data_IF_678936423099
#
_entry.id   IF_678936423099
#
_cell.length_a   1.000
_cell.length_b   1.000
_cell.length_c   1.000
_cell.angle_alpha   90.00
_cell.angle_beta   90.00
_cell.angle_gamma   90.00
#
_symmetry.space_group_name_H-M   'P 1'
#
loop_
_entity.id
_entity.type
_entity.pdbx_description
1 polymer ?
#
# COMPACT_ATOMS: atom_id res chain seq x y z
N UNK A 1 -1.48 -10.63 -4.34
CA UNK A 1 -0.98 -10.02 -5.59
C UNK A 1 -0.06 -10.47 -6.25
N UNK A 2 1.00 -11.10 -5.87
CA UNK A 2 1.68 -11.67 -7.07
C UNK A 2 0.98 -12.93 -8.22
N UNK A 3 0.22 -13.84 -7.05
CA UNK A 3 -0.67 -14.68 -7.72
C UNK A 3 -1.70 -13.66 -9.07
N UNK A 4 -2.18 -12.54 -8.48
CA UNK A 4 -3.41 -12.03 -9.40
C UNK A 4 -2.70 -11.43 -10.98
N UNK A 5 -1.21 -11.23 -10.63
CA UNK A 5 -0.53 -11.04 -11.97
C UNK A 5 -0.15 -12.02 -12.78
N UNK A 6 0.04 -12.87 -12.16
CA UNK A 6 0.58 -14.29 -12.71
C UNK A 6 -0.22 -14.94 -13.42
N UNK A 7 -1.35 -15.28 -13.03
CA UNK A 7 -2.75 -15.53 -13.59
C UNK A 7 -3.56 -14.96 -14.79
N UNK A 8 -2.58 -13.97 -15.20
CA UNK A 8 -2.84 -13.04 -16.00
C UNK A 8 -1.39 -13.15 -17.18
N UNK A 9 -0.55 -13.62 -17.20
CA UNK A 9 0.51 -13.90 -17.69
C UNK A 9 1.41 -12.31 -17.30
N UNK A 10 1.25 -11.60 -16.42
CA UNK A 10 1.70 -10.34 -16.35
C UNK A 10 2.95 -10.17 -15.44
N UNK A 11 4.55 -9.84 -15.72
CA UNK A 11 4.95 -9.40 -15.00
C UNK A 11 4.47 -8.86 -13.44
N UNK A 12 4.49 -8.84 -12.46
CA UNK A 12 4.09 -8.64 -10.85
C UNK A 12 5.32 -7.30 -11.17
N UNK A 13 4.40 -5.71 -10.56
CA UNK A 13 5.49 -4.47 -10.78
C UNK A 13 5.24 -4.58 -9.38
N UNK A 14 5.91 -5.51 -8.88
CA UNK A 14 5.23 -5.46 -7.01
C UNK A 14 7.26 -5.40 -6.61
N UNK A 15 7.02 -4.21 -5.88
CA UNK A 15 8.57 -3.94 -5.15
C UNK A 15 8.69 -3.47 -3.96
N UNK A 16 9.92 -4.22 -3.08
CA UNK A 16 9.54 -3.89 -1.81
C UNK A 16 10.54 -2.16 -1.85
N UNK A 17 10.33 -1.52 -0.83
CA UNK A 17 10.57 0.26 -0.76
C UNK A 17 11.51 0.00 0.96
N UNK A 18 12.77 0.54 0.88
CA UNK A 18 13.24 1.16 2.26
C UNK A 18 14.41 1.77 1.57
N UNK A 19 14.35 3.06 2.72
CA UNK A 19 15.83 3.62 2.86
C UNK A 19 16.66 3.17 3.94
N UNK A 20 18.13 4.25 3.80
CA UNK A 20 19.19 3.83 4.64
C UNK A 20 18.84 4.55 6.00
N UNK A 21 17.59 5.10 6.26
CA UNK A 21 17.56 5.94 7.61
C UNK A 21 16.78 4.91 8.27
N UNK A 22 16.02 3.74 7.51
CA UNK A 22 14.84 3.23 8.37
C UNK A 22 13.43 3.53 7.88
N UNK A 23 13.13 4.16 6.95
CA UNK A 23 11.68 4.36 6.44
C UNK A 23 11.19 3.28 5.49
N UNK A 24 10.21 2.64 5.51
CA UNK A 24 9.95 1.52 5.22
C UNK A 24 8.47 1.73 4.80
N UNK A 25 8.35 0.65 3.29
CA UNK A 25 6.90 0.52 2.47
C UNK A 25 6.72 -0.85 2.28
N UNK A 26 6.13 -1.71 2.69
CA UNK A 26 5.57 -3.17 2.61
C UNK A 26 5.84 -3.67 1.30
N UNK A 27 5.23 -3.07 0.56
CA UNK A 27 4.63 -3.16 -0.95
C UNK A 27 4.70 -1.50 -2.15
N UNK A 28 5.03 -1.58 -3.11
CA UNK A 28 4.91 -0.16 -3.90
C UNK A 28 4.07 -1.47 -5.10
N UNK A 29 3.14 -1.13 -5.83
CA UNK A 29 2.57 -1.24 -7.36
C UNK A 29 3.14 -0.39 -8.23
N UNK A 30 4.06 -0.32 -9.03
CA UNK A 30 4.46 0.28 -10.13
C UNK A 30 3.68 0.46 -11.41
N UNK A 31 2.56 1.25 -11.80
CA UNK A 31 2.45 1.28 -13.08
C UNK A 31 2.87 2.10 -13.86
N UNK A 32 4.45 3.03 -14.23
CA UNK A 32 4.35 3.90 -14.64
C UNK A 32 4.08 5.87 -14.35
N UNK A 33 3.15 5.90 -14.77
CA UNK A 33 2.12 6.98 -14.20
C UNK A 33 1.95 7.52 -12.57
N UNK A 34 1.69 6.20 -11.87
CA UNK A 34 1.18 6.35 -10.79
C UNK A 34 1.58 4.82 -9.73
N UNK A 35 1.97 5.17 -8.85
CA UNK A 35 2.71 4.25 -8.01
C UNK A 35 1.99 3.87 -6.38
N UNK A 36 1.35 2.68 -6.45
CA UNK A 36 0.83 2.33 -5.48
C UNK A 36 1.52 2.07 -4.35
N UNK A 37 1.05 3.37 -3.31
CA UNK A 37 2.40 2.42 -1.68
C UNK A 37 1.30 1.74 -1.00
N UNK A 38 1.59 0.64 -0.60
CA UNK A 38 1.17 -0.15 0.46
C UNK A 38 2.22 -0.37 1.73
N UNK A 39 1.00 -0.35 2.83
CA UNK A 39 1.39 -0.70 4.02
C UNK A 39 0.26 -1.86 4.65
N UNK A 40 0.64 -2.90 4.59
CA UNK A 40 0.30 -4.20 5.71
C UNK A 40 0.05 -4.07 7.11
N UNK A 41 -0.85 -4.08 7.91
CA UNK A 41 -1.29 -4.28 9.11
C UNK A 41 -1.78 -5.53 9.52
N UNK A 42 -2.09 -6.22 10.48
CA UNK A 42 -3.02 -7.43 10.56
C UNK A 42 -4.03 -6.97 11.80
N UNK A 43 -3.67 -5.44 12.32
CA UNK A 43 -4.73 -4.77 13.46
C UNK A 43 -5.94 -4.55 12.57
N UNK A 44 -6.62 -4.76 13.27
CA UNK A 44 -8.17 -4.34 13.06
C UNK A 44 -8.55 -2.96 13.43
N UNK A 45 -7.51 -2.32 14.30
CA UNK A 45 -7.54 -0.74 15.37
C UNK A 45 -6.80 0.07 14.45
N UNK A 46 -7.13 0.77 13.34
CA UNK A 46 -6.08 1.97 12.98
C UNK A 46 -5.58 2.75 13.52
N UNK A 47 -3.81 2.97 13.64
CA UNK A 47 -3.50 3.95 14.41
C UNK A 47 -2.71 5.06 13.63
N UNK A 48 -2.43 6.03 13.25
CA UNK A 48 -1.87 6.93 12.54
C UNK A 48 -0.73 6.57 12.48
N UNK A 49 0.15 5.60 13.36
CA UNK A 49 1.70 5.56 13.49
C UNK A 49 1.92 4.48 11.78
N UNK A 50 0.58 3.94 11.72
CA UNK A 50 0.44 2.85 10.47
C UNK A 50 0.81 3.63 9.31
N UNK A 51 0.93 5.32 9.27
CA UNK A 51 0.81 5.77 7.86
C UNK A 51 2.56 6.65 8.00
N UNK A 52 3.19 6.22 9.05
CA UNK A 52 4.31 6.63 9.12
C UNK A 52 4.83 6.72 7.09
N UNK A 53 5.10 5.49 7.25
CA UNK A 53 6.26 5.29 6.08
C UNK A 53 5.40 5.47 4.78
N UNK A 54 4.25 5.49 4.89
CA UNK A 54 3.11 5.88 3.45
C UNK A 54 3.40 7.56 3.12
N UNK A 55 3.68 8.63 4.83
CA UNK A 55 3.50 9.88 4.56
C UNK A 55 4.36 10.13 4.17
N UNK A 56 5.74 9.74 4.56
CA UNK A 56 7.15 9.57 3.99
C UNK A 56 7.37 9.65 2.43
N UNK A 57 7.04 8.72 2.19
CA UNK A 57 7.31 7.83 1.00
C UNK A 57 6.69 9.19 0.30
N UNK A 58 5.45 9.88 0.20
CA UNK A 58 4.31 10.90 -0.65
C UNK A 58 5.20 12.24 -0.51
N UNK A 59 5.95 11.81 0.51
CA UNK A 59 7.05 13.54 0.51
C UNK A 59 7.60 13.35 -0.96
N UNK A 60 8.19 12.02 -0.94
CA UNK A 60 9.54 11.71 -1.65
C UNK A 60 9.15 11.45 -3.36
N UNK A 61 7.86 11.08 -3.42
CA UNK A 61 6.83 10.80 -4.35
C UNK A 61 5.65 11.28 -4.42
N UNK A 62 5.20 12.37 -4.68
CA UNK A 62 3.94 13.26 -4.83
C UNK A 62 2.72 12.66 -5.66
N UNK A 63 3.24 11.49 -6.67
CA UNK A 63 2.27 10.98 -6.77
C UNK A 63 1.64 9.54 -6.93
N UNK A 64 2.31 8.93 -5.72
CA UNK A 64 1.90 8.08 -4.97
C UNK A 64 0.65 7.93 -4.27
N UNK A 65 0.01 7.23 -4.40
CA UNK A 65 -1.12 6.65 -3.90
C UNK A 65 -1.25 6.21 -2.57
N UNK A 66 -1.81 6.54 -1.69
CA UNK A 66 -1.40 5.57 -0.31
C UNK A 66 -2.04 4.80 0.22
N UNK A 67 -2.64 3.31 0.54
CA UNK A 67 -3.00 2.56 0.84
C UNK A 67 -2.50 1.53 1.91
N UNK A 68 -3.34 1.07 2.74
CA UNK A 68 -3.30 1.02 4.25
C UNK A 68 -4.07 -0.59 3.84
N UNK A 69 -3.85 -1.15 4.41
CA UNK A 69 -4.58 -2.86 4.14
C UNK A 69 -4.21 -3.49 5.57
N UNK A 70 -5.80 -3.46 6.22
CA UNK A 70 -5.42 -3.74 7.59
C UNK A 70 -6.61 -5.02 7.92
N UNK A 71 -6.65 -5.57 9.30
CA UNK A 71 -7.16 -6.59 9.92
C UNK A 71 -9.09 -6.48 9.93
N UNK A 72 -8.94 -5.23 9.80
CA UNK A 72 -10.92 -5.09 9.93
C UNK A 72 -11.40 -5.19 8.65
N UNK A 73 -12.76 -4.72 8.46
CA UNK A 73 -13.40 -5.34 7.51
C UNK A 73 -14.71 -4.14 7.08
N UNK A 74 -13.79 -3.35 7.69
CA UNK A 74 -14.76 -1.66 6.86
C UNK A 74 -13.54 -0.99 6.18
N UNK A 75 -13.63 -0.63 5.09
CA UNK A 75 -12.71 0.18 4.17
C UNK A 75 -13.47 1.48 4.57
N UNK A 76 -11.99 2.38 4.38
CA UNK A 76 -12.21 3.72 5.07
C UNK A 76 -11.66 4.65 3.86
N UNK A 77 -12.12 6.22 3.78
CA UNK A 77 -11.16 6.79 3.41
C UNK A 77 -10.38 8.02 4.29
N UNK A 78 -9.20 7.94 4.59
CA UNK A 78 -8.45 9.01 5.40
C UNK A 78 -7.74 10.11 4.71
N UNK A 79 -7.17 11.24 5.26
CA UNK A 79 -6.64 12.21 4.46
C UNK A 79 -5.45 11.31 4.44
N UNK A 80 -5.08 10.51 4.87
CA UNK A 80 -3.38 10.02 5.04
C UNK A 80 -3.24 8.81 3.71
N UNK A 81 -4.63 8.94 3.36
CA UNK A 81 -4.54 7.26 2.33
C UNK A 81 -5.84 6.45 2.28
N UNK A 82 -6.19 5.83 1.28
CA UNK A 82 -6.96 4.52 1.23
C UNK A 82 -6.88 3.34 2.19
N UNK A 83 -7.98 2.80 3.18
CA UNK A 83 -7.69 2.14 4.27
C UNK A 83 -8.77 0.76 3.60
N UNK A 84 -8.15 -0.69 3.34
CA UNK A 84 -8.83 -1.84 2.53
C UNK A 84 -8.66 -2.60 3.67
N UNK A 85 -9.96 -3.25 4.09
CA UNK A 85 -9.59 -4.71 4.62
C UNK A 85 -9.45 -5.37 3.92
N UNK A 86 -7.98 -6.65 4.79
CA UNK A 86 -7.24 -7.62 3.63
C UNK A 86 -8.28 -8.43 3.04
N UNK A 87 -9.33 -8.75 2.89
CA UNK A 87 -10.68 -9.59 2.30
C UNK A 87 -11.26 -9.11 1.11
N UNK A 88 -10.78 -7.56 1.17
CA UNK A 88 -11.27 -6.86 -0.01
C UNK A 88 -10.08 -6.51 -0.51
N UNK A 89 -9.03 -7.28 -0.71
CA UNK A 89 -7.76 -6.94 -1.78
C UNK A 89 -8.22 -6.56 -3.05
N UNK A 90 -8.95 -7.31 -3.87
CA UNK A 90 -9.33 -6.82 -4.91
C UNK A 90 -9.50 -5.78 -5.43
N UNK A 91 -9.83 -4.90 -4.65
CA UNK A 91 -10.27 -2.87 -4.86
C UNK A 91 -8.83 -2.34 -4.73
N UNK A 92 -7.55 -2.99 -5.22
CA UNK A 92 -6.79 -2.44 -4.86
C UNK A 92 -6.40 -2.33 -6.11
N UNK A 93 -6.95 -2.95 -7.76
CA UNK A 93 -6.94 -3.30 -8.74
C UNK A 93 -7.22 -2.88 -9.78
#
# INVERSE_FOLDING_TARGET
LMKYHYNRAIVPPLYYWRDSTGNEVDCLIDSGLQVKSIEIKSSSTISSDFFKGLNYYGKLNAQAVPYLIYGGLTPQVRREGKVIAWNSIVDLF
#
